data_IF_063125615439
#
_entry.id   IF_063125615439
#
_cell.length_a   1.000
_cell.length_b   1.000
_cell.length_c   1.000
_cell.angle_alpha   90.00
_cell.angle_beta   90.00
_cell.angle_gamma   90.00
#
_symmetry.space_group_name_H-M   'P 1'
#
loop_
_entity.id
_entity.type
_entity.pdbx_description
1 polymer ?
#
# COMPACT_ATOMS: atom_id res chain seq x y z
N UNK A 1 4.52 -31.99 -61.02
CA UNK A 1 3.99 -30.89 -61.30
C UNK A 1 3.57 -30.19 -59.96
N UNK A 2 4.75 -29.70 -60.29
CA UNK A 2 5.13 -28.06 -60.33
C UNK A 2 4.18 -27.07 -60.56
N UNK A 3 4.21 -26.27 -59.72
CA UNK A 3 4.14 -24.95 -59.89
C UNK A 3 3.38 -24.01 -60.64
N UNK A 4 2.65 -23.20 -59.40
CA UNK A 4 2.61 -21.41 -59.57
C UNK A 4 3.21 -21.19 -58.32
N UNK A 5 4.31 -20.66 -58.00
CA UNK A 5 4.73 -19.64 -58.76
C UNK A 5 3.86 -18.41 -58.80
N UNK A 6 4.05 -17.30 -58.55
CA UNK A 6 5.33 -16.09 -58.23
C UNK A 6 4.41 -15.05 -57.89
N UNK A 7 4.69 -13.93 -57.05
CA UNK A 7 4.77 -12.86 -57.06
C UNK A 7 3.42 -12.01 -56.47
N UNK A 8 3.04 -11.21 -55.63
CA UNK A 8 3.85 -9.85 -55.32
C UNK A 8 3.89 -9.77 -53.89
N UNK A 9 5.16 -9.80 -53.31
CA UNK A 9 5.18 -8.62 -52.00
C UNK A 9 5.09 -7.07 -52.12
N UNK A 10 4.49 -6.99 -51.07
CA UNK A 10 4.74 -5.41 -50.45
C UNK A 10 4.03 -4.89 -49.52
N UNK A 11 3.90 -4.45 -48.37
CA UNK A 11 4.24 -3.52 -47.03
C UNK A 11 3.82 -4.16 -46.17
N UNK A 12 4.46 -3.73 -44.49
CA UNK A 12 4.30 -3.43 -43.53
C UNK A 12 4.78 -4.53 -42.76
N UNK A 13 6.05 -4.36 -41.68
CA UNK A 13 6.57 -3.65 -41.28
C UNK A 13 5.66 -3.51 -40.08
N UNK A 14 5.76 -3.74 -38.82
CA UNK A 14 6.26 -3.21 -37.93
C UNK A 14 6.22 -4.01 -36.41
N UNK A 15 6.87 -4.30 -35.21
CA UNK A 15 8.32 -3.64 -34.84
C UNK A 15 8.98 -4.82 -34.32
N UNK A 16 10.73 -4.84 -34.36
CA UNK A 16 11.03 -4.86 -33.36
C UNK A 16 11.39 -5.03 -32.02
N UNK A 17 11.74 -6.00 -31.82
CA UNK A 17 11.61 -6.32 -30.43
C UNK A 17 12.84 -5.21 -29.57
N UNK A 18 12.14 -4.47 -28.70
CA UNK A 18 12.77 -2.91 -28.00
C UNK A 18 13.15 -3.99 -26.95
N UNK A 19 14.75 -3.70 -26.85
CA UNK A 19 15.91 -3.80 -26.23
C UNK A 19 15.80 -3.79 -24.45
N UNK A 20 16.04 -5.20 -24.16
CA UNK A 20 15.70 -4.45 -22.37
C UNK A 20 16.55 -2.88 -22.21
N UNK A 21 15.93 -2.02 -21.55
CA UNK A 21 15.98 -0.37 -21.40
C UNK A 21 18.15 -0.31 -21.39
N UNK A 22 17.97 0.43 -22.17
CA UNK A 22 19.53 0.84 -22.02
C UNK A 22 19.93 1.13 -20.51
N UNK A 23 18.76 1.75 -19.82
CA UNK A 23 18.96 2.50 -18.10
C UNK A 23 19.55 1.02 -17.48
N UNK A 24 19.07 -0.24 -17.35
CA UNK A 24 19.49 -1.41 -16.26
C UNK A 24 20.41 -1.70 -16.90
N UNK A 25 21.66 -1.74 -17.91
CA UNK A 25 22.60 -1.71 -18.99
C UNK A 25 23.50 -0.90 -17.65
N UNK A 26 23.24 0.26 -17.76
CA UNK A 26 23.60 1.39 -17.46
C UNK A 26 24.05 1.64 -15.69
N UNK A 27 22.82 0.50 -14.86
CA UNK A 27 22.83 0.89 -13.96
C UNK A 27 24.18 -0.96 -13.25
N UNK A 28 23.79 -1.82 -13.99
CA UNK A 28 24.81 -2.45 -13.75
C UNK A 28 26.19 -2.36 -14.07
N UNK A 29 26.37 -1.54 -15.19
CA UNK A 29 27.45 -1.59 -15.60
C UNK A 29 27.98 -0.19 -14.34
N UNK A 30 27.23 0.50 -13.77
CA UNK A 30 27.58 1.75 -12.69
C UNK A 30 28.18 1.04 -11.70
N UNK A 31 27.41 -0.31 -11.08
CA UNK A 31 27.37 -1.18 -10.32
C UNK A 31 28.64 -1.73 -9.97
N UNK A 32 29.14 -2.33 -10.93
CA UNK A 32 30.09 -3.03 -11.21
C UNK A 32 31.79 -2.13 -11.24
N UNK A 33 31.29 -1.11 -11.59
CA UNK A 33 32.64 -0.50 -11.96
C UNK A 33 33.03 0.74 -10.45
N UNK A 34 31.92 0.48 -9.48
CA UNK A 34 31.81 1.44 -8.03
C UNK A 34 32.72 -0.17 -7.37
N UNK A 35 32.58 -1.01 -7.60
CA UNK A 35 32.53 -2.28 -7.06
C UNK A 35 34.27 -2.40 -7.19
N UNK A 36 34.50 -2.28 -7.80
CA UNK A 36 36.54 -2.52 -8.24
C UNK A 36 37.27 -1.11 -7.45
N UNK A 37 36.51 0.12 -6.79
CA UNK A 37 37.20 1.46 -6.38
C UNK A 37 37.36 1.33 -4.96
N UNK A 38 36.20 0.27 -3.92
CA UNK A 38 36.19 0.52 -2.98
C UNK A 38 35.21 -0.73 -1.99
N UNK A 39 35.88 -1.80 -1.41
CA UNK A 39 34.92 -2.13 -0.23
C UNK A 39 33.98 -2.14 0.63
N UNK A 40 34.72 -0.40 0.93
CA UNK A 40 33.89 0.28 2.06
C UNK A 40 32.55 0.62 1.45
N UNK A 41 32.32 1.17 0.65
CA UNK A 41 31.00 1.83 -0.44
C UNK A 41 30.21 0.98 -0.67
N UNK A 42 30.34 -0.59 -0.93
CA UNK A 42 29.09 -1.41 -1.09
C UNK A 42 28.45 -1.81 0.19
N UNK A 43 29.45 -1.81 1.16
CA UNK A 43 28.70 -1.97 2.87
C UNK A 43 27.95 -0.72 3.05
N UNK A 44 28.63 0.37 2.79
CA UNK A 44 27.56 1.88 3.13
C UNK A 44 26.25 1.39 2.59
N UNK A 45 26.45 1.56 1.06
CA UNK A 45 25.43 1.30 0.38
C UNK A 45 23.96 0.15 0.72
N UNK A 46 24.21 -1.04 1.45
CA UNK A 46 23.59 -2.36 2.10
C UNK A 46 23.20 -1.46 3.25
N UNK A 47 23.88 -1.00 3.91
CA UNK A 47 23.77 -0.39 5.50
C UNK A 47 23.07 0.52 5.60
N UNK A 48 23.04 1.59 4.90
CA UNK A 48 21.90 2.69 4.39
C UNK A 48 20.24 2.28 3.79
N UNK A 49 20.38 1.18 3.11
CA UNK A 49 18.95 0.87 2.15
C UNK A 49 18.35 -0.04 3.23
N UNK A 50 19.07 -0.71 4.48
CA UNK A 50 17.84 -1.92 5.53
C UNK A 50 17.83 -0.62 6.45
N UNK A 51 18.35 0.25 7.03
CA UNK A 51 17.76 1.63 8.18
C UNK A 51 17.37 2.68 7.18
N UNK A 52 17.45 2.83 6.28
CA UNK A 52 16.37 3.79 5.68
C UNK A 52 14.76 3.00 5.47
N UNK A 53 14.53 1.84 5.07
CA UNK A 53 13.70 1.07 4.85
C UNK A 53 12.90 0.53 5.99
N UNK A 54 13.88 0.36 7.46
CA UNK A 54 13.13 0.01 8.69
C UNK A 54 12.97 1.61 9.39
N UNK A 55 13.22 2.76 9.28
CA UNK A 55 13.12 4.00 9.92
C UNK A 55 11.39 4.26 8.75
N UNK A 56 11.12 4.12 7.81
CA UNK A 56 10.32 4.39 6.72
C UNK A 56 9.04 3.55 7.11
N UNK A 57 9.41 2.60 7.79
CA UNK A 57 8.60 1.32 8.26
C UNK A 57 8.26 1.48 9.53
N UNK A 58 8.86 2.27 10.47
CA UNK A 58 8.31 2.73 11.69
C UNK A 58 7.64 4.30 11.84
N UNK A 59 7.78 4.95 10.39
CA UNK A 59 7.20 5.88 10.18
C UNK A 59 5.63 5.70 9.82
N UNK A 60 5.69 4.70 9.15
CA UNK A 60 4.31 4.13 8.06
C UNK A 60 3.03 3.34 9.54
N UNK A 61 3.97 3.03 10.31
CA UNK A 61 3.54 2.10 11.85
C UNK A 61 3.05 3.03 12.67
N UNK A 62 3.35 4.67 12.53
CA UNK A 62 3.19 5.73 13.72
C UNK A 62 1.65 6.13 12.62
N UNK A 63 2.05 6.45 11.56
CA UNK A 63 0.97 7.28 11.03
C UNK A 63 -0.16 6.28 10.71
N UNK A 64 -0.23 4.81 10.06
CA UNK A 64 -1.29 3.73 10.69
C UNK A 64 -1.88 4.40 12.49
N UNK A 65 -1.43 4.03 12.93
CA UNK A 65 -1.66 4.19 14.56
C UNK A 65 -2.51 5.37 14.95
N UNK A 66 -2.45 7.09 14.08
CA UNK A 66 -2.86 7.78 14.21
C UNK A 66 -4.06 7.74 13.54
N UNK A 67 -4.09 7.26 12.10
CA UNK A 67 -5.32 7.02 11.81
C UNK A 67 -6.93 6.32 12.49
N UNK A 68 -6.08 4.98 12.83
CA UNK A 68 -6.87 4.39 13.72
C UNK A 68 -7.32 4.47 14.65
N UNK A 69 -6.89 5.98 15.68
CA UNK A 69 -7.36 6.52 16.68
C UNK A 69 -8.42 7.67 16.32
N UNK A 70 -8.12 8.27 14.89
CA UNK A 70 -9.04 9.28 14.30
C UNK A 70 -10.75 8.04 14.08
N UNK A 71 -10.29 7.30 13.11
CA UNK A 71 -11.52 6.10 13.04
C UNK A 71 -12.20 6.13 13.95
N UNK A 72 -11.37 5.78 15.25
CA UNK A 72 -12.23 5.00 17.04
C UNK A 72 -12.78 6.79 17.09
N UNK A 73 -11.49 7.59 17.37
CA UNK A 73 -12.67 8.77 17.79
C UNK A 73 -13.80 9.14 16.78
N UNK A 74 -13.89 8.99 15.74
CA UNK A 74 -15.13 9.16 14.94
C UNK A 74 -16.50 8.58 14.96
N UNK A 75 -15.86 7.32 15.10
CA UNK A 75 -16.82 6.22 15.56
C UNK A 75 -17.68 6.67 17.17
N UNK A 76 -16.96 6.99 18.06
CA UNK A 76 -16.92 7.46 19.33
C UNK A 76 -17.96 7.88 19.40
N UNK A 77 -17.64 9.52 18.99
CA UNK A 77 -18.20 10.82 18.95
C UNK A 77 -19.50 10.92 18.40
N UNK A 78 -19.35 10.16 16.98
CA UNK A 78 -20.21 10.66 15.71
C UNK A 78 -21.02 9.29 15.93
N UNK A 79 -21.59 8.09 16.93
CA UNK A 79 -22.17 7.04 17.11
C UNK A 79 -23.16 7.30 16.19
N UNK A 80 -24.10 6.57 15.87
CA UNK A 80 -25.37 6.33 14.95
C UNK A 80 -25.68 8.11 13.85
N UNK A 81 -24.20 8.63 14.06
CA UNK A 81 -24.12 9.62 12.48
C UNK A 81 -23.61 9.29 11.40
N UNK A 82 -24.12 9.70 9.90
CA UNK A 82 -22.96 8.88 9.28
C UNK A 82 -21.49 10.08 9.15
N UNK A 83 -20.64 9.44 9.36
CA UNK A 83 -19.26 9.96 9.44
C UNK A 83 -18.84 10.44 8.13
N UNK A 84 -18.80 12.03 7.99
CA UNK A 84 -18.42 12.66 7.25
C UNK A 84 -17.06 13.35 6.61
N UNK A 85 -16.44 13.83 5.49
CA UNK A 85 -14.96 14.45 5.37
C UNK A 85 -15.00 15.68 6.38
N UNK A 86 -15.71 16.24 6.64
CA UNK A 86 -15.50 17.28 7.65
C UNK A 86 -14.70 17.00 9.15
N UNK A 87 -15.96 16.11 9.49
CA UNK A 87 -15.52 15.34 10.61
C UNK A 87 -13.87 14.60 10.97
N UNK A 88 -13.82 14.02 9.86
CA UNK A 88 -12.56 13.28 9.96
C UNK A 88 -11.42 14.52 9.39
N UNK A 89 -11.37 15.62 8.71
CA UNK A 89 -10.81 16.62 8.82
C UNK A 89 -10.75 17.67 10.38
N UNK A 90 -11.70 17.48 11.23
CA UNK A 90 -11.60 18.35 12.37
C UNK A 90 -10.82 17.31 13.26
N UNK A 91 -10.59 15.79 12.93
CA UNK A 91 -10.16 14.85 13.92
C UNK A 91 -8.53 15.24 13.13
N UNK A 92 -8.04 15.48 12.30
CA UNK A 92 -6.85 15.57 11.61
C UNK A 92 -6.75 16.17 9.96
N UNK A 93 -5.89 17.27 10.79
CA UNK A 93 -6.26 18.55 10.02
C UNK A 93 -5.12 18.46 8.28
N UNK A 94 -3.97 17.42 8.92
CA UNK A 94 -2.66 16.87 7.74
C UNK A 94 -3.17 15.63 7.34
N UNK A 95 -4.59 15.57 7.34
CA UNK A 95 -4.82 14.20 6.42
C UNK A 95 -4.57 14.03 4.72
N UNK A 96 -3.74 13.50 4.12
CA UNK A 96 -3.90 13.41 2.35
C UNK A 96 -5.88 12.71 2.11
N UNK A 97 -5.37 13.23 0.87
CA UNK A 97 -6.37 12.64 0.26
C UNK A 97 -6.99 11.23 0.08
N UNK A 98 -6.37 10.40 -0.05
CA UNK A 98 -6.10 8.89 -0.06
C UNK A 98 -6.14 8.74 1.48
N UNK A 99 -5.86 9.24 2.77
CA UNK A 99 -6.13 8.54 3.54
C UNK A 99 -7.49 9.33 3.78
N UNK A 100 -8.11 10.00 3.73
CA UNK A 100 -9.43 10.69 3.99
C UNK A 100 -10.06 9.79 3.23
N UNK A 101 -10.31 9.39 1.83
CA UNK A 101 -11.16 8.31 1.29
C UNK A 101 -10.93 6.65 1.92
N UNK A 102 -9.94 6.72 2.96
CA UNK A 102 -9.88 5.22 3.02
C UNK A 102 -10.46 5.20 4.52
N UNK A 103 -9.99 6.33 5.53
CA UNK A 103 -11.02 6.63 6.31
C UNK A 103 -12.23 6.60 6.49
N UNK A 104 -12.80 6.97 5.53
CA UNK A 104 -14.01 7.40 5.02
C UNK A 104 -14.86 5.93 4.67
N UNK A 105 -14.24 5.25 3.77
CA UNK A 105 -14.76 3.36 3.74
C UNK A 105 -14.53 2.72 4.72
N UNK A 106 -13.91 2.90 5.46
CA UNK A 106 -13.56 1.65 6.81
C UNK A 106 -14.34 2.51 7.97
N UNK A 107 -14.51 3.97 8.32
CA UNK A 107 -15.83 4.06 8.73
C UNK A 107 -17.25 3.90 8.56
N UNK A 108 -17.67 4.25 7.38
CA UNK A 108 -18.63 3.59 6.69
C UNK A 108 -19.19 1.79 6.29
N UNK A 109 -17.69 1.16 6.33
CA UNK A 109 -17.52 0.17 6.68
C UNK A 109 -18.24 -0.80 7.81
N UNK A 110 -17.46 -0.24 8.78
CA UNK A 110 -17.38 -0.61 10.36
C UNK A 110 -19.15 -0.30 10.86
N UNK A 111 -19.55 0.92 10.35
CA UNK A 111 -20.57 1.94 11.32
C UNK A 111 -21.89 0.78 11.88
N UNK A 112 -22.48 -0.03 10.06
CA UNK A 112 -23.69 -0.75 10.66
C UNK A 112 -23.20 -2.08 12.02
N UNK A 113 -22.19 -2.20 12.65
CA UNK A 113 -21.74 -3.38 12.83
C UNK A 113 -21.10 -2.96 14.87
N UNK A 114 -21.05 -1.56 14.68
CA UNK A 114 -20.85 -0.89 15.61
C UNK A 114 -22.30 -1.18 16.88
N UNK A 115 -22.45 -1.69 17.65
CA UNK A 115 -22.95 -1.55 18.73
C UNK A 115 -24.00 -0.22 19.48
N UNK A 116 -24.89 -0.60 19.84
CA UNK A 116 -25.03 1.11 20.58
C UNK A 116 -24.50 1.89 21.83
N UNK A 117 -24.38 2.90 21.82
CA UNK A 117 -22.86 3.07 22.67
C UNK A 117 -23.41 2.80 24.37
N UNK A 118 -24.26 2.05 24.70
CA UNK A 118 -24.79 1.38 25.83
C UNK A 118 -24.18 0.36 25.95
N UNK A 119 -24.30 -0.51 24.82
CA UNK A 119 -23.78 -2.04 25.04
C UNK A 119 -22.40 -2.24 24.72
N UNK A 120 -21.65 -1.35 24.24
CA UNK A 120 -20.31 -1.21 23.65
C UNK A 120 -18.67 -2.14 24.68
N UNK A 121 -19.39 -1.79 25.86
CA UNK A 121 -18.65 -2.73 26.92
C UNK A 121 -19.39 -4.28 27.44
N UNK A 122 -20.18 -4.52 26.40
CA UNK A 122 -20.86 -6.02 26.69
C UNK A 122 -20.38 -6.87 26.11
N UNK A 123 -19.68 -7.91 26.68
CA UNK A 123 -19.29 -9.00 26.13
C UNK A 123 -19.81 -10.11 25.01
N UNK A 124 -21.14 -9.55 24.82
CA UNK A 124 -21.74 -10.64 24.11
C UNK A 124 -20.91 -10.08 22.47
N UNK A 125 -21.68 -8.37 22.61
CA UNK A 125 -21.85 -7.06 21.22
C UNK A 125 -19.70 -7.28 21.23
N UNK A 126 -18.76 -7.91 21.48
CA UNK A 126 -17.33 -7.53 21.26
C UNK A 126 -17.16 -9.10 20.95
N UNK A 127 -17.74 -10.18 21.29
CA UNK A 127 -17.59 -11.58 20.44
C UNK A 127 -17.50 -11.70 19.06
N UNK A 128 -18.08 -11.17 18.06
CA UNK A 128 -18.17 -11.22 16.53
C UNK A 128 -17.00 -10.67 16.34
N UNK A 129 -16.53 -9.25 16.83
CA UNK A 129 -15.34 -8.65 16.23
C UNK A 129 -13.76 -9.60 16.87
N UNK A 130 -13.98 -10.24 18.07
CA UNK A 130 -12.53 -11.30 18.57
C UNK A 130 -12.78 -12.44 17.65
N UNK A 131 -13.75 -12.99 17.16
CA UNK A 131 -13.91 -14.12 16.76
C UNK A 131 -13.54 -13.83 14.92
N UNK A 132 -13.54 -12.52 14.72
CA UNK A 132 -13.21 -12.05 12.82
C UNK A 132 -11.69 -12.19 13.23
N UNK A 133 -11.46 -11.33 14.52
CA UNK A 133 -9.93 -10.81 14.53
C UNK A 133 -9.01 -12.52 14.33
N UNK A 134 -9.84 -13.14 15.22
CA UNK A 134 -9.08 -14.85 15.26
C UNK A 134 -9.23 -15.47 13.75
N UNK A 135 -10.12 -15.11 12.96
CA UNK A 135 -9.69 -15.70 11.77
C UNK A 135 -9.12 -14.94 10.81
N UNK A 136 -9.06 -13.52 10.77
CA UNK A 136 -7.87 -13.06 10.03
C UNK A 136 -6.38 -13.45 10.27
N UNK A 137 -6.27 -13.45 11.73
CA UNK A 137 -4.51 -14.04 12.32
C UNK A 137 -3.99 -15.16 11.77
N UNK A 138 -5.58 -16.26 12.07
CA UNK A 138 -4.71 -17.75 11.37
C UNK A 138 -5.07 -17.32 10.09
N UNK A 139 -5.62 -16.42 9.09
CA UNK A 139 -5.32 -16.49 7.84
C UNK A 139 -3.89 -16.02 7.40
N UNK A 140 -3.26 -14.77 8.40
CA UNK A 140 -2.38 -13.95 7.97
C UNK A 140 -0.99 -14.59 8.20
N UNK A 141 -1.25 -15.57 9.48
CA UNK A 141 -0.14 -16.33 10.11
C UNK A 141 0.81 -15.55 10.89
#
# INVERSE_FOLDING_TARGET
>A
MLEKEKNFLKKGKIPLIENPSKTAITDFVRLDIVADHNPATATEIMLMDDAEVDESLETSRKRIKILVAVIRNAIFKHHSETITEDIIKELCADITAEELETCLLISTLIMPYVPSKKNWYSMPHQLPFVLMANQILNASG
#
